data_IF_276365861422
#
_entry.id   IF_276365861422
#
_cell.length_a   1.000
_cell.length_b   1.000
_cell.length_c   1.000
_cell.angle_alpha   90.00
_cell.angle_beta   90.00
_cell.angle_gamma   90.00
#
_symmetry.space_group_name_H-M   'P 1'
#
loop_
_entity.id
_entity.type
_entity.pdbx_description
1 polymer ?
#
# COMPACT_ATOMS: atom_id res chain seq x y z
N UNK A 1 -11.34 33.27 -9.46
CA UNK A 1 -11.19 31.87 -8.71
C UNK A 1 -10.96 31.19 -9.84
N UNK A 2 -10.19 30.34 -9.94
CA UNK A 2 -10.35 28.88 -10.71
C UNK A 2 -9.36 28.09 -9.67
N UNK A 3 -10.71 27.33 -8.55
CA UNK A 3 -9.60 26.21 -8.02
C UNK A 3 -9.91 25.01 -9.44
N UNK A 4 -8.13 25.00 -9.54
CA UNK A 4 -7.84 24.14 -10.88
C UNK A 4 -7.95 22.55 -9.78
N UNK A 5 -8.97 21.97 -9.69
CA UNK A 5 -8.82 20.33 -9.85
C UNK A 5 -8.20 20.00 -10.59
N UNK A 6 -7.02 19.36 -9.37
CA UNK A 6 -5.75 18.17 -10.55
C UNK A 6 -6.49 17.01 -10.59
N UNK A 7 -6.41 16.74 -11.77
CA UNK A 7 -7.02 15.42 -12.33
C UNK A 7 -6.62 14.28 -11.55
N UNK A 8 -7.50 13.32 -10.67
CA UNK A 8 -7.28 12.69 -9.50
C UNK A 8 -6.52 11.73 -10.14
N UNK A 9 -5.51 11.44 -9.98
CA UNK A 9 -4.04 10.76 -10.69
C UNK A 9 -4.83 9.40 -9.78
N UNK A 10 -5.71 8.60 -10.38
CA UNK A 10 -5.95 7.33 -10.42
C UNK A 10 -4.53 6.82 -10.38
N UNK A 11 -4.25 5.89 -8.98
CA UNK A 11 -3.38 4.75 -9.47
C UNK A 11 -3.52 3.65 -10.20
N UNK A 12 -3.74 3.79 -11.55
CA UNK A 12 -3.55 3.05 -13.25
C UNK A 12 -2.88 1.94 -12.58
N UNK A 13 -3.76 1.42 -11.43
CA UNK A 13 -2.82 -0.26 -11.31
C UNK A 13 -3.35 -1.16 -12.27
N UNK A 14 -2.69 -1.34 -13.27
CA UNK A 14 -3.58 -2.89 -14.36
C UNK A 14 -3.49 -4.09 -13.75
N UNK A 15 -4.06 -4.13 -12.54
CA UNK A 15 -4.14 -5.32 -11.78
C UNK A 15 -5.34 -4.99 -11.07
N UNK A 16 -6.23 -5.92 -10.87
CA UNK A 16 -7.17 -6.05 -9.55
C UNK A 16 -6.74 -5.75 -8.16
N UNK A 17 -7.50 -4.63 -7.53
CA UNK A 17 -6.98 -3.99 -6.19
C UNK A 17 -6.81 -4.67 -5.46
N UNK A 18 -7.45 -6.09 -4.87
CA UNK A 18 -7.09 -7.17 -4.28
C UNK A 18 -5.67 -7.95 -4.81
N UNK A 19 -5.54 -8.31 -5.61
CA UNK A 19 -4.08 -8.43 -6.18
C UNK A 19 -3.25 -7.54 -5.87
N UNK A 20 -3.28 -6.20 -5.95
CA UNK A 20 -2.53 -5.28 -6.09
C UNK A 20 -1.99 -5.20 -4.41
N UNK A 21 -2.67 -5.28 -3.55
CA UNK A 21 -2.48 -5.11 -1.95
C UNK A 21 -1.76 -6.33 -1.67
N UNK A 22 -2.05 -7.56 -2.61
CA UNK A 22 -1.08 -8.89 -2.30
C UNK A 22 0.19 -8.42 -2.44
N UNK A 23 0.27 -8.13 -3.55
CA UNK A 23 1.63 -7.58 -4.29
C UNK A 23 2.28 -6.62 -4.10
N UNK A 24 1.94 -5.42 -3.39
CA UNK A 24 2.51 -4.58 -2.57
C UNK A 24 3.11 -4.88 -0.97
N UNK A 25 1.91 -5.95 -0.77
CA UNK A 25 2.46 -6.43 0.99
C UNK A 25 4.14 -7.13 0.72
N UNK A 26 3.80 -8.02 0.00
CA UNK A 26 4.77 -9.05 -0.47
C UNK A 26 6.63 -8.29 -0.76
N UNK A 27 5.52 -7.06 -1.32
CA UNK A 27 7.21 -6.15 -1.80
C UNK A 27 7.71 -5.57 -0.33
N UNK A 28 6.56 -5.04 0.46
CA UNK A 28 7.12 -4.31 1.71
C UNK A 28 7.72 -5.71 2.75
N UNK A 29 7.36 -6.93 2.30
CA UNK A 29 7.81 -7.94 3.69
C UNK A 29 9.53 -8.39 3.01
N UNK A 30 9.96 -8.01 1.55
CA UNK A 30 10.95 -8.08 0.92
C UNK A 30 12.26 -7.38 1.36
N UNK A 31 11.82 -5.88 1.79
CA UNK A 31 12.29 -4.94 2.50
C UNK A 31 13.17 -5.08 3.74
N UNK A 32 13.04 -6.24 4.47
CA UNK A 32 13.09 -6.38 5.62
C UNK A 32 13.71 -7.71 6.36
N UNK A 33 14.55 -7.84 6.99
CA UNK A 33 14.94 -8.82 7.06
C UNK A 33 14.76 -9.35 8.55
N UNK A 34 14.16 -8.93 9.44
CA UNK A 34 13.92 -9.32 11.02
C UNK A 34 12.65 -9.92 10.95
N UNK A 35 12.08 -11.62 11.31
CA UNK A 35 10.92 -11.65 11.56
C UNK A 35 10.15 -11.40 12.16
N UNK A 36 9.84 -10.54 13.29
CA UNK A 36 8.94 -10.12 13.73
C UNK A 36 8.26 -9.08 12.69
N UNK A 37 9.04 -8.51 12.33
CA UNK A 37 8.65 -7.38 11.48
C UNK A 37 8.12 -7.68 10.30
N UNK A 38 8.56 -8.57 9.78
CA UNK A 38 8.21 -9.47 8.22
C UNK A 38 6.88 -10.31 8.76
N UNK A 39 6.07 -10.62 9.94
CA UNK A 39 5.32 -11.15 10.15
C UNK A 39 3.88 -10.07 10.33
N UNK A 40 4.25 -8.81 10.27
CA UNK A 40 3.32 -7.76 10.49
C UNK A 40 2.39 -7.50 9.32
N UNK A 41 3.45 -7.37 7.68
CA UNK A 41 2.84 -7.46 6.37
C UNK A 41 1.81 -8.27 5.91
N UNK A 42 1.79 -9.95 6.40
CA UNK A 42 0.88 -10.96 6.41
C UNK A 42 -0.39 -10.37 7.14
N UNK A 43 -0.40 -10.08 8.39
CA UNK A 43 -1.27 -9.51 9.20
C UNK A 43 -2.07 -7.64 8.80
N UNK A 44 -0.99 -7.07 8.25
CA UNK A 44 -1.75 -5.82 7.42
C UNK A 44 -2.63 -6.27 6.14
N UNK A 45 -2.32 -7.58 4.98
CA UNK A 45 -2.90 -7.97 4.21
C UNK A 45 -4.25 -8.26 4.39
N UNK A 46 -4.44 -9.28 5.86
CA UNK A 46 -6.11 -9.81 6.73
C UNK A 46 -6.55 -8.71 6.93
N UNK A 47 -5.72 -7.82 7.56
CA UNK A 47 -6.56 -6.44 7.84
C UNK A 47 -7.12 -5.60 6.89
N UNK A 48 -6.22 -5.51 6.14
CA UNK A 48 -6.87 -4.46 4.66
C UNK A 48 -7.50 -5.36 3.71
N UNK A 49 -7.78 -6.36 3.63
CA UNK A 49 -8.44 -7.50 2.78
C UNK A 49 -10.15 -7.26 3.53
N UNK A 50 -10.09 -7.72 4.79
CA UNK A 50 -11.67 -7.75 5.74
C UNK A 50 -12.12 -6.36 5.57
N UNK A 51 -10.95 -4.92 5.66
CA UNK A 51 -11.97 -3.69 5.82
C UNK A 51 -12.13 -3.52 4.42
N UNK A 52 -11.93 -4.45 3.18
CA UNK A 52 -12.07 -3.68 1.87
C UNK A 52 -11.05 -2.92 1.44
N UNK A 53 -10.04 -2.42 2.15
CA UNK A 53 -9.16 -1.50 1.79
C UNK A 53 -8.02 -1.66 0.55
N UNK A 54 -7.91 -0.52 0.07
CA UNK A 54 -7.18 -0.66 -1.62
C UNK A 54 -6.02 0.48 -1.35
N UNK A 55 -5.25 -0.21 -1.78
CA UNK A 55 -3.98 0.71 -2.21
C UNK A 55 -4.57 2.09 -2.61
N UNK A 56 -5.66 2.11 -3.70
CA UNK A 56 -6.04 3.68 -3.79
C UNK A 56 -6.75 4.61 -2.99
N UNK A 57 -7.32 4.10 -1.91
CA UNK A 57 -8.22 4.60 -0.92
C UNK A 57 -7.04 5.46 0.03
N UNK A 58 -5.83 3.86 0.44
CA UNK A 58 -4.98 4.34 1.13
C UNK A 58 -4.16 5.66 0.88
N UNK A 59 -3.81 5.85 -0.30
CA UNK A 59 -3.11 6.63 -0.69
C UNK A 59 -4.04 7.66 -1.26
N UNK A 60 -5.30 7.93 -1.49
CA UNK A 60 -5.91 9.15 -1.47
C UNK A 60 -6.22 9.80 -0.12
N UNK A 61 -6.37 8.97 1.13
CA UNK A 61 -6.46 9.37 2.21
C UNK A 61 -5.61 8.34 3.30
N UNK A 62 -4.32 8.40 3.44
CA UNK A 62 -3.23 8.80 4.51
C UNK A 62 -3.62 8.17 5.95
N UNK A 63 -4.20 7.06 6.56
CA UNK A 63 -4.73 6.49 7.55
C UNK A 63 -4.10 5.15 8.19
N UNK A 64 -3.11 5.18 8.96
CA UNK A 64 -2.15 4.45 9.61
C UNK A 64 -3.11 3.78 10.51
N UNK A 65 -4.27 4.56 11.35
CA UNK A 65 -4.96 4.38 12.66
C UNK A 65 -5.46 2.65 12.42
N UNK A 66 -6.27 2.37 11.18
CA UNK A 66 -7.06 0.78 10.92
C UNK A 66 -6.14 -0.40 11.10
N UNK A 67 -4.75 0.40 10.74
CA UNK A 67 -3.83 -1.39 10.65
C UNK A 67 -3.33 -1.30 11.89
N UNK A 68 -3.13 -0.09 13.10
CA UNK A 68 -2.51 -0.39 14.04
C UNK A 68 -3.53 -0.62 15.02
N UNK A 69 -4.85 -0.40 14.93
CA UNK A 69 -6.34 -0.92 15.14
C UNK A 69 -6.49 -2.76 15.13
N UNK A 70 -5.93 -3.01 14.02
CA UNK A 70 -5.87 -4.26 13.45
C UNK A 70 -4.46 -5.41 14.06
N UNK A 71 -3.83 -4.25 15.13
CA UNK A 71 -2.82 -4.66 15.44
C UNK A 71 -1.68 -4.88 14.81
N UNK A 72 -1.78 -4.53 13.70
CA UNK A 72 0.07 -4.14 13.17
C UNK A 72 0.95 -3.08 13.85
N UNK A 73 2.21 -3.62 13.86
CA UNK A 73 2.69 -2.14 14.80
C UNK A 73 2.68 -0.77 14.44
N UNK A 74 3.55 0.01 15.00
CA UNK A 74 3.25 1.96 14.42
C UNK A 74 4.12 1.46 13.33
N UNK A 75 5.65 0.87 13.41
CA UNK A 75 6.22 1.26 12.31
C UNK A 75 5.89 0.37 11.05
N UNK A 76 5.36 -0.69 11.39
CA UNK A 76 4.89 -1.01 9.70
C UNK A 76 3.85 -0.63 8.89
N UNK A 77 2.83 -0.21 9.55
CA UNK A 77 1.56 0.85 9.58
C UNK A 77 2.18 1.94 8.87
N UNK A 78 3.43 2.64 9.52
CA UNK A 78 3.50 4.24 8.71
C UNK A 78 4.10 3.63 7.50
N UNK A 79 5.18 2.68 7.50
CA UNK A 79 5.80 2.21 6.13
C UNK A 79 4.74 1.56 5.28
N UNK A 80 3.43 0.57 5.63
CA UNK A 80 3.03 0.70 4.65
C UNK A 80 1.99 1.90 3.53
N UNK A 81 1.75 2.90 4.36
CA UNK A 81 1.04 4.02 4.04
C UNK A 81 1.74 5.08 3.28
N UNK A 82 2.98 4.77 3.86
CA UNK A 82 4.17 5.78 3.37
C UNK A 82 4.76 5.96 1.96
N UNK A 83 5.23 4.14 1.87
CA UNK A 83 5.29 3.88 0.66
C UNK A 83 4.76 3.26 -0.36
N UNK A 84 3.40 3.33 -0.77
CA UNK A 84 2.41 3.39 -2.05
C UNK A 84 3.02 3.84 -3.01
N UNK A 85 3.43 5.18 -2.97
CA UNK A 85 3.75 6.10 -3.86
C UNK A 85 4.98 5.67 -4.98
N UNK A 86 5.86 5.19 -3.97
CA UNK A 86 6.91 4.78 -4.74
C UNK A 86 7.09 3.45 -5.09
N UNK A 87 6.23 2.41 -4.31
CA UNK A 87 5.71 1.20 -5.26
C UNK A 87 5.04 1.15 -6.43
N UNK A 88 4.28 2.09 -6.61
CA UNK A 88 3.55 2.67 -7.90
C UNK A 88 4.74 3.04 -8.73
N UNK A 89 5.41 3.59 -8.44
CA UNK A 89 6.45 4.59 -9.53
C UNK A 89 7.50 3.13 -9.79
N UNK A 90 8.00 2.12 -9.36
CA UNK A 90 8.66 0.82 -9.12
C UNK A 90 7.93 -0.09 -10.43
N UNK A 91 6.72 0.15 -10.13
CA UNK A 91 5.53 -0.96 -10.85
C UNK A 91 5.68 -0.24 -12.53
N UNK A 92 5.59 1.10 -12.79
CA UNK A 92 5.46 1.63 -13.79
C UNK A 92 6.59 1.43 -14.48
N UNK A 93 8.01 1.43 -13.48
CA UNK A 93 9.60 1.62 -14.31
C UNK A 93 9.22 0.09 -14.57
N UNK A 94 9.00 -1.09 -14.11
CA UNK A 94 8.92 -2.63 -14.65
C UNK A 94 8.40 -2.94 -15.60
N UNK A 95 6.82 -1.96 -15.99
CA UNK A 95 6.45 -2.28 -17.74
C UNK A 95 6.80 -1.68 -18.50
N UNK A 96 8.02 -0.55 -18.15
CA UNK A 96 8.69 0.18 -19.44
C UNK A 96 9.82 -0.74 -19.89
N UNK A 97 10.60 -2.15 -19.15
CA UNK A 97 11.84 -2.68 -19.71
C UNK A 97 11.15 -3.92 -20.09
N UNK A 98 9.89 -4.29 -20.39
CA UNK A 98 9.63 -5.93 -20.87
C UNK A 98 9.09 -5.49 -22.83
#
# INVERSE_FOLDING_TARGET
MPSTSTPINRLDFPRPRDKAVKDYLAWQQSQVEDPEQKAQYPKACEVMMKNSMDLELIYHDPNPEFLIKGGVTIGAALHIVGDIADWVKICKQNETEE
#
